data_IF_429401300778
#
_entry.id   IF_429401300778
#
_cell.length_a   1.000
_cell.length_b   1.000
_cell.length_c   1.000
_cell.angle_alpha   90.00
_cell.angle_beta   90.00
_cell.angle_gamma   90.00
#
_symmetry.space_group_name_H-M   'P 1'
#
loop_
_entity.id
_entity.type
_entity.pdbx_description
1 polymer ?
#
# COMPACT_ATOMS: atom_id res chain seq x y z
N UNK A 1 2.55 -5.22 12.34
CA UNK A 1 2.40 -4.13 11.82
C UNK A 1 3.95 -4.06 11.21
N UNK A 2 4.20 -4.22 9.76
CA UNK A 2 5.63 -3.66 9.52
C UNK A 2 5.28 -2.06 8.45
N UNK A 3 6.62 -1.55 8.84
CA UNK A 3 6.45 -0.13 8.19
C UNK A 3 7.05 -0.07 6.80
N UNK A 4 7.15 0.21 5.69
CA UNK A 4 7.64 0.30 4.27
C UNK A 4 7.01 1.22 3.50
N UNK A 5 7.77 1.10 2.05
CA UNK A 5 7.33 2.64 1.21
C UNK A 5 6.71 1.25 -0.06
N UNK A 6 5.74 1.81 -0.90
CA UNK A 6 5.63 1.72 -2.28
C UNK A 6 6.52 2.29 -3.07
N UNK A 7 6.24 1.59 -4.53
CA UNK A 7 7.12 1.85 -5.31
C UNK A 7 6.86 3.36 -5.89
N UNK A 8 5.89 4.04 -5.43
CA UNK A 8 4.94 5.17 -5.90
C UNK A 8 5.98 6.59 -4.99
N UNK A 9 6.51 5.64 -3.97
CA UNK A 9 7.36 6.66 -3.21
C UNK A 9 8.96 7.67 -3.91
N UNK A 10 9.08 6.76 -4.91
CA UNK A 10 10.32 7.34 -5.81
C UNK A 10 9.67 7.14 -7.55
N UNK A 11 8.46 8.08 -7.31
CA UNK A 11 7.84 8.30 -8.76
C UNK A 11 8.69 8.61 -9.19
N UNK A 12 8.95 9.78 -9.29
CA UNK A 12 10.18 10.88 -10.23
C UNK A 12 11.60 10.04 -10.63
N UNK A 13 12.11 9.10 -10.04
CA UNK A 13 13.53 8.64 -9.80
C UNK A 13 12.83 7.79 -10.34
N UNK A 14 11.90 6.48 -10.50
CA UNK A 14 11.88 5.39 -11.47
C UNK A 14 10.72 5.83 -13.02
N UNK A 15 10.70 7.16 -12.96
CA UNK A 15 10.13 7.53 -14.22
C UNK A 15 11.77 7.74 -15.31
N UNK A 16 12.89 8.12 -14.22
CA UNK A 16 14.03 8.63 -14.86
C UNK A 16 13.73 10.01 -14.93
N UNK A 17 13.28 10.84 -14.43
CA UNK A 17 13.00 12.13 -14.19
C UNK A 17 14.50 12.99 -13.12
N UNK A 18 15.50 13.55 -13.32
CA UNK A 18 16.47 13.92 -13.21
C UNK A 18 17.62 13.06 -12.57
N UNK A 19 17.22 11.87 -12.98
CA UNK A 19 17.95 10.75 -12.72
C UNK A 19 19.34 10.99 -13.88
N UNK A 20 20.58 10.60 -14.01
CA UNK A 20 22.07 10.95 -14.56
C UNK A 20 21.95 10.09 -15.82
N UNK A 21 21.63 10.17 -16.90
CA UNK A 21 21.57 9.97 -18.13
C UNK A 21 19.55 10.00 -18.35
N UNK A 22 19.18 10.19 -17.57
CA UNK A 22 17.72 9.80 -18.31
C UNK A 22 17.21 8.58 -17.63
N UNK A 23 18.23 7.65 -16.69
CA UNK A 23 18.01 6.18 -16.80
C UNK A 23 17.31 5.93 -15.48
N UNK A 24 15.98 5.44 -15.81
CA UNK A 24 14.92 4.86 -14.56
C UNK A 24 15.64 4.10 -13.44
N UNK A 25 15.17 4.50 -12.23
CA UNK A 25 15.43 3.72 -11.33
C UNK A 25 15.38 1.99 -11.07
N UNK A 26 16.03 1.63 -10.55
CA UNK A 26 15.92 0.00 -10.87
C UNK A 26 15.28 -0.56 -9.82
N UNK A 27 14.94 -2.16 -9.37
CA UNK A 27 14.18 -2.58 -8.91
C UNK A 27 15.55 -3.13 -7.13
N UNK A 28 16.43 -3.28 -7.99
CA UNK A 28 17.87 -3.33 -7.22
C UNK A 28 18.02 -2.24 -6.19
N UNK A 29 18.38 -0.82 -7.24
CA UNK A 29 18.12 0.77 -6.60
C UNK A 29 17.12 1.02 -5.51
N UNK A 30 16.03 0.73 -5.89
CA UNK A 30 14.85 0.89 -5.00
C UNK A 30 14.58 0.28 -3.47
N UNK A 31 15.18 -1.46 -3.91
CA UNK A 31 14.87 -1.95 -2.43
C UNK A 31 16.48 -1.55 -1.41
N UNK A 32 17.42 -0.83 -2.38
CA UNK A 32 18.92 -0.45 -1.75
C UNK A 32 17.97 0.98 -0.28
N UNK A 33 17.58 2.02 -1.52
CA UNK A 33 17.21 3.55 -0.84
C UNK A 33 16.50 2.62 0.50
N UNK A 34 15.50 1.62 0.00
CA UNK A 34 14.14 1.37 0.98
C UNK A 34 14.90 1.03 2.16
N UNK A 35 15.86 0.04 2.09
CA UNK A 35 16.61 -0.49 3.35
C UNK A 35 17.39 0.86 4.02
N UNK A 36 17.85 1.66 3.60
CA UNK A 36 18.95 2.82 3.76
C UNK A 36 17.55 3.69 4.87
N UNK A 37 16.60 3.97 4.38
CA UNK A 37 15.72 4.25 5.16
C UNK A 37 15.44 3.92 6.14
N UNK A 38 15.49 2.64 6.46
CA UNK A 38 14.66 1.92 7.85
C UNK A 38 13.80 1.30 7.22
N UNK A 39 12.98 0.83 5.97
CA UNK A 39 11.66 0.00 5.58
C UNK A 39 12.31 -1.25 6.59
N UNK A 40 11.15 -2.10 6.26
CA UNK A 40 10.69 -3.18 6.72
C UNK A 40 10.03 -3.58 5.40
N UNK A 41 9.41 -3.32 4.72
CA UNK A 41 8.71 -3.99 3.32
C UNK A 41 8.32 -3.02 2.31
N UNK A 42 8.62 -3.67 1.29
CA UNK A 42 8.62 -2.59 0.33
C UNK A 42 7.31 -3.49 -0.78
N UNK A 43 6.31 -2.40 -1.56
CA UNK A 43 5.41 -2.71 -2.36
C UNK A 43 5.88 -2.29 -3.76
N UNK A 44 6.25 -3.09 -4.65
CA UNK A 44 7.02 -2.96 -6.23
C UNK A 44 5.30 -2.78 -6.79
N UNK A 45 4.96 -1.49 -7.14
CA UNK A 45 3.68 -1.22 -7.94
C UNK A 45 3.82 -1.09 -9.67
N UNK A 46 2.87 -0.97 -10.25
CA UNK A 46 2.66 -0.99 -11.59
C UNK A 46 3.41 0.28 -12.51
N UNK A 47 4.02 0.72 -11.62
CA UNK A 47 5.10 2.13 -12.12
C UNK A 47 6.26 1.51 -12.33
N UNK A 48 6.57 0.40 -11.96
CA UNK A 48 7.64 -0.68 -12.25
C UNK A 48 7.59 -1.89 -12.40
N UNK A 49 7.11 -2.04 -13.46
CA UNK A 49 6.33 -3.45 -13.73
C UNK A 49 7.37 -4.44 -14.03
N UNK A 50 7.18 -5.95 -13.54
CA UNK A 50 7.97 -6.97 -13.20
C UNK A 50 7.77 -8.44 -14.18
N UNK A 51 6.17 -8.25 -14.72
CA UNK A 51 6.09 -9.08 -15.27
C UNK A 51 6.45 -10.02 -16.75
N UNK A 52 7.76 -8.56 -17.55
CA UNK A 52 8.41 -9.12 -18.60
C UNK A 52 9.61 -9.41 -17.89
N UNK A 53 9.80 -9.38 -16.84
CA UNK A 53 11.71 -9.50 -16.01
C UNK A 53 11.55 -11.20 -16.74
N UNK A 54 12.75 -11.72 -17.04
CA UNK A 54 13.61 -12.90 -17.01
C UNK A 54 13.49 -13.73 -15.86
N UNK A 55 13.37 -14.97 -15.58
CA UNK A 55 13.08 -15.22 -14.05
C UNK A 55 14.37 -15.30 -13.26
N UNK A 56 15.86 -15.49 -13.65
CA UNK A 56 17.21 -14.88 -13.18
C UNK A 56 17.03 -13.38 -12.57
N UNK A 57 16.77 -12.54 -13.39
CA UNK A 57 16.20 -11.15 -12.58
C UNK A 57 15.35 -10.98 -11.42
N UNK A 58 14.00 -11.78 -11.31
CA UNK A 58 13.49 -12.07 -10.37
C UNK A 58 14.13 -12.10 -8.98
N UNK A 59 14.96 -13.60 -9.31
CA UNK A 59 15.22 -14.14 -8.36
C UNK A 59 16.49 -13.40 -8.04
N UNK A 60 17.49 -11.99 -8.51
CA UNK A 60 18.58 -11.40 -8.08
C UNK A 60 17.32 -10.17 -7.23
N UNK A 61 16.17 -9.86 -7.65
CA UNK A 61 15.54 -8.88 -7.00
C UNK A 61 14.86 -9.61 -5.45
N UNK A 62 14.78 -10.95 -5.90
CA UNK A 62 14.34 -11.25 -4.55
C UNK A 62 15.46 -11.71 -3.14
N UNK A 63 16.61 -12.40 -3.80
CA UNK A 63 18.03 -12.26 -3.05
C UNK A 63 18.61 -11.19 -3.02
N UNK A 64 18.65 -9.99 -3.15
CA UNK A 64 18.53 -8.59 -2.73
C UNK A 64 17.37 -8.28 -1.47
N UNK A 65 16.44 -8.15 -1.53
CA UNK A 65 15.36 -8.27 -0.56
C UNK A 65 15.36 -9.06 0.79
N UNK A 66 15.80 -10.46 0.49
CA UNK A 66 15.98 -10.71 1.27
C UNK A 66 17.54 -10.35 2.17
N UNK A 67 18.41 -10.68 1.79
CA UNK A 67 19.56 -9.84 2.09
C UNK A 67 19.67 -8.53 2.96
N UNK A 68 18.46 -7.81 2.63
CA UNK A 68 18.40 -6.49 3.04
C UNK A 68 17.33 -6.86 4.56
N UNK A 69 17.06 -8.06 4.26
CA UNK A 69 15.88 -8.15 5.32
C UNK A 69 14.39 -7.22 4.97
N UNK A 70 14.13 -7.18 4.21
CA UNK A 70 12.97 -6.65 3.58
C UNK A 70 11.56 -7.65 2.73
N UNK A 71 10.89 -7.29 3.22
CA UNK A 71 9.36 -7.93 2.94
C UNK A 71 9.18 -7.61 1.64
N UNK A 72 8.83 -8.38 0.88
CA UNK A 72 8.18 -8.38 -1.15
C UNK A 72 6.61 -7.82 -1.19
N UNK A 73 6.21 -7.10 -1.47
CA UNK A 73 4.93 -7.07 -2.13
C UNK A 73 4.77 -6.46 -3.50
N UNK A 74 4.06 -6.97 -3.96
CA UNK A 74 3.78 -6.60 -5.27
C UNK A 74 2.42 -6.05 -6.01
N UNK A 75 2.76 -5.13 -6.69
CA UNK A 75 1.46 -4.27 -6.74
C UNK A 75 1.32 -4.39 -8.57
N UNK A 76 -0.31 -4.11 -9.13
CA UNK A 76 -0.22 -4.20 -10.05
C UNK A 76 -1.84 -3.40 -10.66
N UNK A 77 -1.96 -3.12 -11.74
CA UNK A 77 -2.98 -2.25 -12.52
C UNK A 77 -3.68 -3.28 -13.35
N UNK A 78 -5.28 -3.63 -13.30
CA UNK A 78 -6.38 -4.16 -14.02
C UNK A 78 -6.17 -5.53 -13.81
N UNK A 79 -7.14 -6.14 -13.41
CA UNK A 79 -7.64 -7.36 -13.18
C UNK A 79 -7.87 -8.30 -14.29
N UNK A 80 -7.33 -8.49 -15.16
CA UNK A 80 -8.00 -9.34 -16.64
C UNK A 80 -6.93 -10.40 -15.94
N UNK A 81 -7.93 -11.61 -15.99
CA UNK A 81 -7.81 -12.98 -15.31
C UNK A 81 -6.10 -13.69 -15.38
N UNK A 82 -6.11 -13.57 -17.00
CA UNK A 82 -4.35 -13.82 -17.36
C UNK A 82 -3.40 -12.91 -16.90
N UNK A 83 -3.66 -11.32 -16.64
CA UNK A 83 -2.58 -10.46 -16.25
C UNK A 83 -2.43 -11.17 -14.69
N UNK A 84 -3.56 -11.23 -13.99
CA UNK A 84 -3.63 -11.47 -12.64
C UNK A 84 -2.99 -13.00 -12.30
N UNK A 85 -2.91 -13.99 -13.14
CA UNK A 85 -2.28 -15.25 -13.18
C UNK A 85 -1.14 -15.00 -13.10
N UNK A 86 -0.66 -14.48 -14.48
CA UNK A 86 0.90 -14.07 -14.55
C UNK A 86 1.66 -13.42 -13.62
N UNK A 87 1.03 -12.40 -13.02
CA UNK A 87 1.65 -11.39 -11.84
C UNK A 87 1.71 -12.44 -10.30
N UNK A 88 0.65 -13.72 -10.43
CA UNK A 88 1.00 -14.22 -9.38
C UNK A 88 2.40 -15.12 -9.21
N UNK A 89 2.45 -15.80 -10.33
CA UNK A 89 3.74 -16.20 -10.74
C UNK A 89 4.95 -15.53 -10.51
N UNK A 90 5.10 -14.12 -10.90
CA UNK A 90 5.49 -12.93 -10.67
C UNK A 90 5.84 -13.12 -8.70
N UNK A 91 5.10 -12.98 -8.22
CA UNK A 91 4.68 -13.28 -6.86
C UNK A 91 5.37 -13.91 -5.92
N UNK A 92 5.07 -15.23 -7.01
CA UNK A 92 5.78 -16.63 -6.23
C UNK A 92 7.15 -16.37 -6.78
N UNK A 93 7.62 -16.12 -7.61
CA UNK A 93 9.03 -16.07 -8.11
C UNK A 93 9.92 -15.15 -6.91
N UNK A 94 9.33 -13.98 -6.64
CA UNK A 94 9.69 -12.40 -5.96
C UNK A 94 9.97 -13.14 -3.97
N UNK A 95 8.89 -14.63 -3.52
CA UNK A 95 8.43 -14.76 -2.64
C UNK A 95 8.02 -13.78 -1.86
N UNK A 96 6.95 -12.88 -2.46
CA UNK A 96 5.66 -11.95 -1.91
C UNK A 96 4.37 -12.67 -2.02
N UNK A 97 4.08 -12.26 -0.63
CA UNK A 97 2.65 -13.14 -0.10
C UNK A 97 1.58 -11.94 -0.38
N UNK A 98 2.06 -10.91 -0.99
CA UNK A 98 0.55 -9.78 -0.94
C UNK A 98 0.84 -9.42 -2.49
N UNK A 99 -0.40 -10.07 -3.30
CA UNK A 99 -0.19 -9.30 -4.63
C UNK A 99 -1.62 -7.88 -4.67
N UNK A 100 -1.13 -7.09 -4.58
CA UNK A 100 -1.79 -5.84 -4.51
C UNK A 100 -2.62 -5.19 -5.89
N UNK A 101 -3.68 -4.83 -6.29
CA UNK A 101 -3.96 -4.96 -7.52
C UNK A 101 -5.18 -3.91 -7.72
N UNK A 102 -4.79 -2.87 -8.53
CA UNK A 102 -6.09 -2.20 -8.54
C UNK A 102 -7.06 -2.64 -10.24
N UNK A 103 -8.25 -2.73 -9.77
CA UNK A 103 -9.56 -3.42 -10.31
C UNK A 103 -9.28 -3.23 -11.67
N UNK A 104 -9.39 -1.70 -12.33
CA UNK A 104 -9.31 -0.87 -13.41
C UNK A 104 -8.34 -0.93 -14.18
N UNK A 105 -8.27 -0.59 -15.27
CA UNK A 105 -7.29 -0.52 -16.17
C UNK A 105 -8.09 0.14 -17.33
N UNK A 106 -7.26 1.27 -18.17
CA UNK A 106 -7.63 1.63 -19.46
C UNK A 106 -8.06 0.39 -20.65
N UNK A 107 -9.35 0.47 -20.81
CA UNK A 107 -10.25 -0.63 -21.87
C UNK A 107 -10.24 -2.07 -20.62
N UNK A 108 -10.63 -1.92 -19.13
CA UNK A 108 -11.13 -3.05 -18.65
C UNK A 108 -11.12 -2.36 -17.38
N UNK A 109 -12.97 -1.83 -17.17
CA UNK A 109 -13.72 -1.53 -16.22
C UNK A 109 -14.35 -2.29 -15.98
N UNK A 110 -14.35 -3.74 -14.82
CA UNK A 110 -15.44 -5.12 -14.34
C UNK A 110 -16.47 -4.18 -13.46
N UNK A 111 -17.27 -4.71 -13.78
CA UNK A 111 -18.30 -4.52 -12.68
C UNK A 111 -18.94 -4.92 -11.03
N UNK A 112 -19.68 -5.37 -10.73
CA UNK A 112 -19.21 -6.05 -9.12
C UNK A 112 -19.72 -7.47 -9.68
N UNK A 113 -20.48 -8.10 -10.74
CA UNK A 113 -20.65 -9.57 -10.75
C UNK A 113 -19.43 -10.25 -11.80
N UNK A 114 -18.78 -9.00 -12.69
CA UNK A 114 -17.78 -9.58 -13.10
C UNK A 114 -16.13 -9.39 -12.37
N UNK A 115 -16.29 -8.60 -11.12
CA UNK A 115 -15.25 -8.74 -9.99
C UNK A 115 -15.50 -10.20 -9.06
N UNK A 116 -16.24 -10.35 -8.77
CA UNK A 116 -16.96 -11.15 -7.82
C UNK A 116 -16.41 -12.88 -8.93
N UNK A 117 -17.14 -13.19 -10.20
CA UNK A 117 -16.70 -13.85 -10.60
C UNK A 117 -15.45 -14.41 -11.06
N UNK A 118 -14.36 -13.10 -11.26
CA UNK A 118 -13.07 -13.38 -11.35
C UNK A 118 -12.56 -14.04 -10.45
N UNK A 119 -12.86 -13.04 -9.53
CA UNK A 119 -12.01 -13.36 -7.53
C UNK A 119 -12.58 -14.98 -7.14
N UNK A 120 -13.68 -15.30 -7.56
CA UNK A 120 -14.09 -17.19 -7.10
C UNK A 120 -13.68 -17.49 -7.60
N UNK A 121 -13.01 -17.47 -9.46
CA UNK A 121 -12.04 -18.27 -10.42
C UNK A 121 -10.87 -17.76 -10.09
N UNK A 122 -10.11 -17.10 -9.05
CA UNK A 122 -8.73 -17.03 -8.84
C UNK A 122 -8.17 -17.83 -7.41
N UNK A 123 -9.45 -18.00 -6.78
CA UNK A 123 -9.32 -18.33 -5.53
C UNK A 123 -8.10 -19.77 -5.52
N UNK A 124 -8.34 -21.03 -6.34
CA UNK A 124 -7.60 -22.03 -6.37
C UNK A 124 -6.13 -21.93 -6.56
N UNK A 125 -5.98 -20.52 -7.62
CA UNK A 125 -4.74 -20.20 -7.79
C UNK A 125 -4.12 -19.33 -6.90
N UNK A 126 -4.58 -18.73 -5.86
CA UNK A 126 -4.30 -17.82 -4.98
C UNK A 126 -3.82 -18.81 -3.59
N UNK A 127 -4.93 -20.07 -3.32
CA UNK A 127 -4.68 -20.66 -2.39
C UNK A 127 -3.14 -21.71 -2.84
N UNK A 128 -3.27 -21.96 -3.85
CA UNK A 128 -2.01 -22.92 -4.46
C UNK A 128 -0.58 -22.04 -3.87
N UNK A 129 -0.51 -21.02 -4.16
CA UNK A 129 0.66 -19.68 -4.21
C UNK A 129 1.24 -19.51 -2.83
N UNK A 130 -0.11 -19.92 -1.87
CA UNK A 130 0.12 -18.74 -0.77
C UNK A 130 0.22 -17.34 -0.66
N UNK A 131 -0.68 -17.04 -0.87
CA UNK A 131 -1.04 -15.25 -1.75
C UNK A 131 -2.08 -14.71 -0.91
N UNK A 132 -2.14 -13.69 -0.81
CA UNK A 132 -3.25 -13.15 -0.40
C UNK A 132 -3.32 -11.78 -1.42
N UNK A 133 -4.62 -11.84 -2.27
CA UNK A 133 -4.96 -10.58 -3.20
C UNK A 133 -6.05 -9.42 -2.17
N UNK A 134 -5.09 -8.32 -2.72
CA UNK A 134 -5.00 -7.12 -1.90
C UNK A 134 -6.14 -6.41 -2.30
N UNK A 135 -7.15 -6.39 -2.48
CA UNK A 135 -7.74 -5.03 -3.74
C UNK A 135 -8.08 -3.68 -2.98
N UNK A 136 -7.19 -2.47 -3.97
CA UNK A 136 -7.33 -1.39 -3.68
C UNK A 136 -8.33 -0.07 -3.93
N UNK A 137 -8.66 0.42 -3.09
CA UNK A 137 -9.86 0.94 -3.23
C UNK A 137 -9.13 2.60 -4.42
N UNK A 138 -9.83 2.28 -5.44
CA UNK A 138 -9.58 3.47 -6.37
C UNK A 138 -10.52 3.79 -7.04
N UNK A 139 -11.11 4.72 -7.41
CA UNK A 139 -12.28 5.23 -8.15
C UNK A 139 -13.00 4.98 -8.48
N UNK A 140 -13.07 3.19 -8.86
CA UNK A 140 -14.07 2.47 -9.82
C UNK A 140 -14.98 2.07 -8.75
N UNK A 141 -14.84 1.79 -7.16
CA UNK A 141 -15.65 1.41 -6.39
C UNK A 141 -15.59 2.35 -4.98
N UNK A 142 -16.84 2.48 -4.59
CA UNK A 142 -16.95 3.44 -3.28
C UNK A 142 -16.53 2.57 -2.38
N UNK A 143 -15.47 2.76 -0.82
CA UNK A 143 -15.14 1.68 0.12
C UNK A 143 -16.04 1.02 0.52
N UNK A 144 -17.48 1.39 1.07
CA UNK A 144 -18.40 0.38 1.18
C UNK A 144 -18.95 -0.64 0.19
N UNK A 145 -18.87 -0.36 -0.83
CA UNK A 145 -18.89 -1.63 -2.11
C UNK A 145 -17.84 -2.50 -1.92
N UNK A 146 -16.62 -1.97 -2.40
CA UNK A 146 -15.96 -2.82 -2.07
C UNK A 146 -15.45 -3.53 -0.80
N UNK A 147 -15.57 -3.37 0.51
CA UNK A 147 -15.86 -3.58 1.78
C UNK A 147 -17.14 -5.07 1.60
N UNK A 148 -17.92 -4.91 0.41
CA UNK A 148 -19.41 -5.71 0.35
C UNK A 148 -18.53 -6.80 -1.03
N UNK A 149 -18.15 -6.35 -1.49
CA UNK A 149 -17.16 -7.39 -2.45
C UNK A 149 -16.17 -8.31 -1.73
N UNK A 150 -15.24 -7.95 -1.26
CA UNK A 150 -14.87 -8.82 -0.18
C UNK A 150 -15.21 -9.73 1.17
N UNK A 151 -16.47 -8.99 1.31
CA UNK A 151 -17.40 -10.16 2.42
C UNK A 151 -18.11 -10.96 1.20
N UNK A 152 -18.47 -10.68 0.18
CA UNK A 152 -19.30 -11.68 -0.28
C UNK A 152 -18.27 -12.88 -0.53
N UNK A 153 -16.90 -12.49 -1.11
CA UNK A 153 -15.70 -13.71 -1.22
C UNK A 153 -15.87 -14.66 0.01
N UNK A 154 -15.78 -13.78 0.90
CA UNK A 154 -15.72 -14.89 2.26
C UNK A 154 -14.90 -15.72 2.30
N UNK A 155 -13.21 -15.36 2.01
CA UNK A 155 -11.93 -16.59 1.98
C UNK A 155 -10.90 -15.59 2.52
N UNK A 156 -9.72 -15.81 3.01
CA UNK A 156 -8.72 -15.13 3.43
C UNK A 156 -7.62 -14.73 2.58
N UNK A 157 -7.77 -15.57 1.50
CA UNK A 157 -6.95 -14.87 0.26
C UNK A 157 -7.68 -14.03 -0.73
N UNK A 158 -8.45 -13.44 -0.08
CA UNK A 158 -8.84 -11.87 -0.43
C UNK A 158 -9.13 -11.22 0.55
N UNK A 159 -8.36 -9.70 0.45
CA UNK A 159 -8.69 -8.43 1.14
C UNK A 159 -8.54 -7.15 0.57
N UNK A 160 -8.44 -6.31 1.05
CA UNK A 160 -8.39 -4.88 0.72
C UNK A 160 -6.73 -4.34 1.02
N UNK A 161 -6.38 -3.65 0.26
CA UNK A 161 -5.06 -2.49 0.08
C UNK A 161 -6.15 -1.26 0.38
N UNK A 162 -5.79 -0.98 2.13
CA UNK A 162 -6.77 0.19 2.30
C UNK A 162 -5.41 1.41 1.90
N UNK A 163 -6.26 2.71 0.96
CA UNK A 163 -5.92 3.53 0.70
C UNK A 163 -6.77 4.98 1.19
N UNK A 164 -6.17 5.60 2.48
CA UNK A 164 -7.41 6.86 2.88
C UNK A 164 -7.63 7.99 1.68
N UNK A 165 -7.04 8.11 0.78
CA UNK A 165 -7.14 9.45 -0.19
C UNK A 165 -7.45 8.90 -1.41
N UNK A 166 -7.72 7.94 -2.30
CA UNK A 166 -7.91 7.45 -3.34
C UNK A 166 -9.64 7.50 -3.84
N UNK A 167 -10.22 7.45 -2.41
CA UNK A 167 -11.57 7.58 -2.74
C UNK A 167 -12.11 9.14 -2.76
N UNK A 168 -11.55 9.70 -2.17
CA UNK A 168 -11.68 11.48 -2.46
C UNK A 168 -12.14 11.80 -3.43
N UNK A 169 -11.80 10.87 -4.52
CA UNK A 169 -12.24 11.36 -6.04
C UNK A 169 -13.83 11.36 -6.35
N UNK A 170 -14.10 10.16 -5.37
CA UNK A 170 -15.85 9.63 -5.43
C UNK A 170 -16.49 11.01 -4.38
N UNK A 171 -15.90 12.29 -3.82
CA UNK A 171 -16.36 12.73 -2.62
C UNK A 171 -16.46 11.83 -1.18
N UNK A 172 -15.73 10.71 -1.26
CA UNK A 172 -15.91 9.75 0.51
C UNK A 172 -14.20 10.07 1.01
N UNK A 173 -14.38 10.97 2.30
CA UNK A 173 -13.68 11.20 2.79
C UNK A 173 -12.51 9.88 3.56
N UNK A 174 -11.32 10.48 4.14
CA UNK A 174 -10.20 9.43 4.51
C UNK A 174 -11.10 8.66 5.79
N UNK A 175 -12.10 9.71 6.70
CA UNK A 175 -12.28 8.98 7.65
C UNK A 175 -13.77 7.36 7.34
N UNK A 176 -14.52 7.89 6.26
CA UNK A 176 -15.39 7.11 5.78
C UNK A 176 -14.45 5.57 5.27
N UNK A 177 -13.66 5.64 4.34
CA UNK A 177 -12.63 4.78 4.11
C UNK A 177 -12.15 3.74 4.70
N UNK A 178 -11.25 4.64 5.73
CA UNK A 178 -10.77 3.32 6.58
C UNK A 178 -11.89 2.99 7.55
N UNK A 179 -12.68 3.66 7.89
CA UNK A 179 -13.68 2.70 8.87
C UNK A 179 -14.38 2.02 7.95
N UNK A 180 -14.68 2.03 6.21
CA UNK A 180 -14.94 0.99 5.69
C UNK A 180 -14.04 -0.24 5.47
N UNK A 181 -12.78 0.23 5.30
CA UNK A 181 -11.71 -1.01 4.94
C UNK A 181 -10.65 -1.68 6.07
N UNK A 182 -10.93 -0.90 6.84
CA UNK A 182 -9.59 -1.24 7.91
C UNK A 182 -10.02 -2.61 8.37
N UNK A 183 -11.15 -3.17 8.62
CA UNK A 183 -11.22 -4.94 8.99
C UNK A 183 -10.99 -5.75 8.07
N UNK A 184 -10.58 -5.60 6.91
CA UNK A 184 -10.70 -6.28 5.77
C UNK A 184 -9.15 -5.79 5.10
N UNK A 185 -8.35 -5.20 5.65
CA UNK A 185 -7.15 -4.64 4.92
C UNK A 185 -6.04 -5.93 5.66
N UNK A 186 -5.61 -6.31 4.43
CA UNK A 186 -4.41 -6.89 4.35
C UNK A 186 -2.83 -6.54 4.04
N UNK A 187 -3.07 -5.26 3.56
CA UNK A 187 -2.11 -4.15 3.47
C UNK A 187 -2.62 -2.66 3.67
N UNK A 188 -2.01 -1.67 3.83
CA UNK A 188 -2.33 0.06 3.89
C UNK A 188 -1.27 0.79 3.58
N UNK A 189 -1.76 1.48 2.66
CA UNK A 189 -0.94 2.77 2.11
C UNK A 189 -1.30 3.78 3.06
N UNK A 190 -0.23 4.60 3.38
CA UNK A 190 -0.45 5.86 3.91
C UNK A 190 -0.46 6.88 3.01
N UNK A 191 -0.72 7.67 3.13
CA UNK A 191 -0.93 9.53 1.83
C UNK A 191 -1.11 10.25 2.74
N UNK A 192 -0.93 11.46 2.80
CA UNK A 192 -1.71 12.47 3.43
C UNK A 192 -1.79 13.10 2.05
N UNK A 193 -2.26 14.91 2.55
CA UNK A 193 -2.54 15.85 1.87
C UNK A 193 -3.64 17.04 2.41
N UNK A 194 -2.89 17.96 1.97
CA UNK A 194 -3.51 19.20 2.49
C UNK A 194 -4.56 19.51 1.46
N UNK A 195 -5.93 20.85 1.47
CA UNK A 195 -6.75 21.17 0.65
C UNK A 195 -6.52 22.60 0.71
N UNK A 196 -7.15 22.89 -0.27
CA UNK A 196 -6.04 24.49 -0.64
C UNK A 196 -7.09 24.70 -1.66
N UNK A 197 -7.52 26.19 -1.14
CA UNK A 197 -8.87 27.25 -1.97
C UNK A 197 -8.27 27.80 -3.17
N UNK A 198 -7.89 27.47 -4.33
CA UNK A 198 -7.57 28.36 -5.44
C UNK A 198 -8.72 29.26 -6.17
N UNK A 199 -8.85 30.49 -5.96
CA UNK A 199 -9.46 31.19 -6.44
C UNK A 199 -11.11 30.50 -5.83
N UNK A 200 -12.24 29.75 -6.31
CA UNK A 200 -13.63 29.61 -6.29
C UNK A 200 -13.83 28.22 -6.00
N UNK A 201 -13.06 27.39 -6.06
CA UNK A 201 -12.80 25.75 -6.33
C UNK A 201 -11.70 25.92 -5.08
N UNK A 202 -11.63 23.92 -4.85
CA UNK A 202 -10.85 23.10 -3.96
C UNK A 202 -9.86 22.62 -4.94
N UNK A 203 -8.78 22.41 -4.54
CA UNK A 203 -7.65 21.83 -5.05
C UNK A 203 -7.24 20.83 -3.64
N UNK A 204 -6.73 19.81 -4.13
CA UNK A 204 -5.67 19.02 -3.13
C UNK A 204 -4.54 18.29 -3.97
N UNK A 205 -3.49 18.34 -2.90
CA UNK A 205 -2.48 18.51 -3.19
C UNK A 205 -1.43 17.00 -1.82
N UNK A 206 -0.64 16.47 -2.56
CA UNK A 206 -0.04 15.57 -1.11
C UNK A 206 0.96 16.35 -0.57
N UNK A 207 1.38 15.56 0.61
CA UNK A 207 2.28 16.66 1.27
C UNK A 207 2.80 15.56 1.95
N UNK A 208 3.62 15.96 2.95
CA UNK A 208 4.51 15.27 3.68
C UNK A 208 4.10 14.11 5.00
N UNK A 209 3.92 13.04 5.19
CA UNK A 209 2.94 12.05 5.82
C UNK A 209 3.46 12.97 7.46
N UNK A 210 1.99 13.09 8.10
CA UNK A 210 1.75 14.03 9.05
C UNK A 210 1.83 15.14 9.18
N UNK A 211 1.80 16.04 7.89
CA UNK A 211 1.59 17.34 7.65
C UNK A 211 0.46 17.99 6.56
N UNK A 212 -0.20 17.01 6.58
CA UNK A 212 -1.80 17.06 5.76
C UNK A 212 -2.78 16.83 6.90
N UNK A 213 -4.04 16.90 6.39
CA UNK A 213 -5.16 16.82 7.23
C UNK A 213 -5.56 15.43 7.43
N UNK A 214 -4.99 13.97 7.02
CA UNK A 214 -5.60 12.47 6.83
C UNK A 214 -5.11 12.20 8.38
N UNK A 215 -6.42 11.76 9.38
CA UNK A 215 -6.00 11.52 10.40
C UNK A 215 -5.24 9.55 10.14
N UNK A 216 -3.89 9.72 9.64
CA UNK A 216 -2.98 8.51 10.09
C UNK A 216 -2.71 8.05 11.35
N UNK A 217 -2.56 8.16 12.14
CA UNK A 217 -3.06 8.12 13.92
C UNK A 217 -4.00 7.34 14.10
N UNK A 218 -5.45 7.54 13.31
CA UNK A 218 -6.95 6.94 13.58
C UNK A 218 -6.62 6.15 12.71
N UNK A 219 -6.03 5.80 11.48
CA UNK A 219 -6.09 4.33 10.72
C UNK A 219 -5.08 3.42 10.81
N UNK A 220 -3.66 3.78 11.87
CA UNK A 220 -2.85 2.94 12.09
C UNK A 220 -4.05 2.02 13.68
N UNK A 221 -4.34 2.95 13.94
CA UNK A 221 -5.18 2.28 15.51
C UNK A 221 -6.24 1.76 14.49
N UNK A 222 -7.15 1.72 13.44
CA UNK A 222 -7.97 1.01 12.75
C UNK A 222 -7.48 -0.14 12.67
N UNK A 223 -6.71 -0.29 12.03
CA UNK A 223 -6.01 -0.97 11.35
C UNK A 223 -5.43 -2.34 12.78
N UNK A 224 -4.78 -1.63 13.42
CA UNK A 224 -4.49 -2.31 15.00
C UNK A 224 -5.35 -2.87 15.63
N UNK A 225 -6.96 -2.35 15.94
CA UNK A 225 -8.34 -3.06 16.58
C UNK A 225 -8.79 -4.85 15.94
N UNK A 226 -8.48 -4.26 14.37
CA UNK A 226 -8.83 -5.68 14.16
C UNK A 226 -7.92 -6.82 14.02
N UNK A 227 -6.85 -6.87 15.00
CA UNK A 227 -5.96 -8.15 15.70
C UNK A 227 -5.43 -8.51 14.76
N UNK A 228 -5.47 -7.89 13.02
CA UNK A 228 -4.72 -8.43 11.91
C UNK A 228 -2.99 -7.49 12.03
N UNK A 229 -2.55 -7.84 10.91
CA UNK A 229 -0.97 -6.72 11.45
C UNK A 229 -0.74 -6.83 9.80
N UNK A 230 -1.39 -5.96 9.33
CA UNK A 230 -1.25 -5.35 8.03
C UNK A 230 0.51 -4.58 7.70
N UNK A 231 0.96 -4.73 6.39
CA UNK A 231 1.95 -3.68 6.40
C UNK A 231 1.49 -2.43 6.27
N UNK A 232 2.21 -1.55 6.60
CA UNK A 232 1.41 -0.17 6.30
C UNK A 232 2.85 1.03 5.68
N UNK A 233 2.46 0.98 4.18
CA UNK A 233 3.69 1.64 3.11
C UNK A 233 3.39 3.15 3.14
N UNK A 234 4.12 3.58 2.95
CA UNK A 234 4.61 5.31 3.08
C UNK A 234 4.40 5.34 1.37
N UNK A 235 3.35 6.24 0.97
CA UNK A 235 3.17 6.11 -0.52
C UNK A 235 3.63 7.82 -0.83
N UNK A 236 4.29 8.03 -1.68
CA UNK A 236 4.32 10.01 -2.05
C UNK A 236 3.28 9.43 -2.98
N UNK A 237 2.79 11.12 -2.93
CA UNK A 237 2.07 11.48 -4.07
C UNK A 237 2.72 13.22 -4.03
N UNK A 238 3.44 13.78 -4.63
CA UNK A 238 4.61 14.41 -4.92
C UNK A 238 4.16 15.26 -6.28
N UNK A 239 4.16 16.22 -6.79
CA UNK A 239 3.98 17.14 -7.93
C UNK A 239 5.55 17.00 -8.28
N UNK A 240 6.00 17.13 -9.28
CA UNK A 240 7.42 17.25 -9.81
C UNK A 240 7.75 18.84 -9.34
N UNK A 241 8.87 19.70 -9.20
CA UNK A 241 9.27 20.79 -9.05
C UNK A 241 10.30 20.93 -10.84
N UNK A 242 10.12 21.78 -10.58
CA UNK A 242 11.08 22.90 -12.10
C UNK A 242 12.19 22.06 -12.24
N UNK A 243 13.00 21.93 -11.41
CA UNK A 243 14.03 21.84 -11.21
C UNK A 243 14.19 19.99 -11.13
N UNK A 244 14.80 18.63 -11.86
CA UNK A 244 14.93 17.83 -11.64
C UNK A 244 15.57 17.01 -10.81
N UNK A 245 16.57 18.06 -10.21
CA UNK A 245 17.91 17.35 -9.06
C UNK A 245 16.75 17.49 -7.68
N UNK A 246 16.12 18.74 -7.63
CA UNK A 246 15.33 19.09 -6.77
C UNK A 246 13.93 18.27 -6.41
N UNK A 247 13.46 17.63 -7.48
CA UNK A 247 12.54 16.58 -7.18
C UNK A 247 13.14 15.79 -6.84
N UNK A 248 14.17 15.10 -7.36
CA UNK A 248 14.48 13.37 -6.09
C UNK A 248 14.55 13.69 -5.39
N UNK A 249 15.62 14.95 -4.70
CA UNK A 249 15.54 15.42 -3.11
C UNK A 249 14.74 15.13 -2.70
N UNK A 250 13.70 15.90 -3.02
CA UNK A 250 12.08 16.15 -2.37
C UNK A 250 11.63 14.69 -2.14
N UNK A 251 11.77 13.62 -2.94
CA UNK A 251 11.08 12.68 -3.18
C UNK A 251 11.60 11.85 -2.13
N UNK A 252 13.17 11.86 -1.91
CA UNK A 252 13.72 10.95 -1.02
C UNK A 252 13.36 11.48 0.61
N UNK A 253 13.48 12.77 0.79
CA UNK A 253 12.49 13.63 1.81
C UNK A 253 11.54 13.27 2.24
N UNK A 254 10.75 13.39 1.48
CA UNK A 254 9.69 12.55 1.57
C UNK A 254 9.16 11.26 2.36
N UNK A 255 9.84 10.34 1.54
CA UNK A 255 10.09 8.67 1.64
C UNK A 255 11.00 8.95 3.30
N UNK A 256 11.90 9.62 3.38
CA UNK A 256 12.63 9.12 4.56
C UNK A 256 11.51 9.88 5.94
N UNK A 257 11.13 11.06 5.79
CA UNK A 257 10.08 11.72 6.73
C UNK A 257 9.07 10.51 7.10
N UNK A 258 8.72 10.04 5.84
CA UNK A 258 7.28 9.37 5.93
C UNK A 258 7.47 7.88 6.72
N UNK A 259 8.72 7.33 6.60
CA UNK A 259 8.94 6.08 7.27
C UNK A 259 9.57 6.69 8.86
N UNK A 260 9.94 7.90 8.97
CA UNK A 260 10.15 7.83 10.37
C UNK A 260 8.91 8.32 11.25
N UNK A 261 7.62 9.24 10.24
CA UNK A 261 6.46 9.14 10.93
C UNK A 261 5.84 7.63 11.25
N UNK A 262 5.59 7.12 10.00
CA UNK A 262 4.91 5.45 10.45
C UNK A 262 5.53 4.99 11.31
N UNK A 263 6.72 4.91 11.84
CA UNK A 263 7.50 3.69 12.85
C UNK A 263 7.27 4.55 14.03
N UNK A 264 7.13 5.66 14.33
CA UNK A 264 6.57 6.39 15.74
C UNK A 264 5.16 6.11 15.91
N UNK A 265 4.53 6.06 14.87
CA UNK A 265 2.80 5.63 14.79
C UNK A 265 2.36 4.28 15.79
N UNK A 266 3.50 3.26 14.61
CA UNK A 266 3.28 1.86 14.54
C UNK A 266 4.04 1.51 16.58
N UNK A 267 4.79 2.22 16.89
CA UNK A 267 5.57 2.13 18.22
C UNK A 267 4.64 2.72 19.47
N UNK A 268 4.20 3.70 19.54
CA UNK A 268 3.08 4.69 20.37
C UNK A 268 1.92 3.58 20.47
N UNK A 269 1.48 3.21 19.73
CA UNK A 269 0.41 2.37 19.71
C UNK A 269 0.24 0.48 20.39
N UNK A 270 2.31 0.12 20.68
CA UNK A 270 2.36 -1.13 21.24
C UNK A 270 2.30 -0.87 22.85
N UNK A 271 2.97 0.51 22.98
CA UNK A 271 3.16 1.00 24.51
C UNK A 271 1.40 1.37 25.34
N UNK A 272 0.69 1.62 24.71
CA UNK A 272 -0.57 2.08 25.23
C UNK A 272 -1.54 1.29 25.07
N UNK A 273 -1.57 -0.10 24.25
CA UNK A 273 -1.77 -1.68 24.22
C UNK A 273 -1.17 -2.55 25.52
N UNK A 274 0.01 -2.35 25.86
CA UNK A 274 0.65 -2.96 26.79
C UNK A 274 0.25 -2.40 28.37
N UNK A 275 0.02 -1.18 28.35
CA UNK A 275 -0.05 -0.46 29.59
C UNK A 275 -1.71 -1.06 29.97
N UNK A 276 -3.03 -1.01 28.73
CA UNK A 276 -4.03 -1.32 29.21
C UNK A 276 -4.38 -2.84 29.53
N UNK A 277 -3.78 -3.41 29.09
CA UNK A 277 -3.41 -5.17 29.63
C UNK A 277 -3.12 -5.20 31.02
N UNK A 278 -2.31 -4.47 31.66
CA UNK A 278 -1.92 -4.28 33.14
C UNK A 278 -2.96 -3.89 34.41
N UNK A 279 -3.85 -3.35 33.75
CA UNK A 279 -4.82 -2.43 34.44
C UNK A 279 -6.39 -3.29 34.89
N UNK A 280 -6.15 -4.43 34.31
CA UNK A 280 -7.52 -5.21 34.87
C UNK A 280 -7.32 -6.73 35.14
N UNK A 281 -6.75 -6.60 36.90
CA UNK A 281 -7.40 -7.25 37.67
C UNK A 281 -8.50 -6.53 38.78
N UNK A 282 -9.73 -7.23 39.04
CA UNK A 282 -10.80 -6.71 40.13
C UNK A 282 -9.93 -7.21 41.12
N UNK A 283 -9.56 -6.89 42.41
CA UNK A 283 -9.68 -7.33 43.26
C UNK A 283 -11.29 -8.00 43.81
N UNK A 284 -11.48 -9.26 44.04
CA UNK A 284 -12.11 -10.00 44.59
C UNK A 284 -12.05 -10.47 46.14
N UNK A 285 -12.10 -8.76 46.59
CA UNK A 285 -12.05 -9.14 48.27
C UNK A 285 -13.55 -8.87 48.91
N UNK A 286 -14.09 -10.09 49.22
CA UNK A 286 -14.96 -10.26 50.74
C UNK A 286 -15.89 -8.79 51.10
N UNK A 287 -16.93 -9.31 50.88
CA UNK A 287 -18.03 -8.82 52.11
C UNK A 287 -19.22 -9.41 51.91
#
# INVERSE_FOLDING_TARGET
MKVGLTSYAFRWAIEGRGMPGGVPMTPIQLLGKAAELGAQAVQICDNMPLDGLPAAELARIRSKAHALGLILELGIRGSRPERLRRNLEVAQALGARVLRVVLSAPGWEPDEDQVLGLLHGLLPDLHAANATLAIENRFRFAPRALAGIVRRIDDPAVGACLDPLNSIANLIGPAETIAALAPLAVTAHAKDAVVTRPGAGLAISGCPLGEGQVDLAAMVEALRSTGRSPNVLAEGWMDPLDDPAATLAQEEDWARHGIAYLRRLVQRGREGSAGRRQGSAPDMEDR
#
